data_IF_175674332391
#
_entry.id   IF_175674332391
#
_cell.length_a   1.000
_cell.length_b   1.000
_cell.length_c   1.000
_cell.angle_alpha   90.00
_cell.angle_beta   90.00
_cell.angle_gamma   90.00
#
_symmetry.space_group_name_H-M   'P 1'
#
loop_
_entity.id
_entity.type
_entity.pdbx_description
1 polymer ?
#
# COMPACT_ATOMS: atom_id res chain seq x y z
N UNK A 1 1.22 5.18 -9.39
CA UNK A 1 1.19 5.47 -8.05
C UNK A 1 2.54 4.18 -7.61
N UNK A 2 2.71 4.73 -6.29
CA UNK A 2 3.15 3.94 -5.34
C UNK A 2 2.57 2.97 -4.59
N UNK A 3 3.51 3.71 -3.30
CA UNK A 3 2.78 3.70 -2.08
C UNK A 3 1.22 3.64 -1.58
N UNK A 4 0.78 4.52 -2.22
CA UNK A 4 -0.71 4.34 -2.50
C UNK A 4 -1.41 2.85 -2.40
N UNK A 5 -0.97 2.07 -3.16
CA UNK A 5 -1.46 0.60 -3.42
C UNK A 5 -1.75 0.00 -2.15
N UNK A 6 -0.72 0.55 -1.18
CA UNK A 6 -0.80 -0.21 0.77
C UNK A 6 -1.88 0.13 1.05
N UNK A 7 -2.44 1.57 1.11
CA UNK A 7 -3.33 2.13 1.76
C UNK A 7 -4.66 1.32 1.86
N UNK A 8 -4.99 0.68 1.14
CA UNK A 8 -6.35 -0.09 1.51
C UNK A 8 -6.29 -0.83 1.83
N UNK A 9 -5.26 -1.77 2.39
CA UNK A 9 -4.88 -3.14 3.05
C UNK A 9 -4.86 -2.42 4.74
N UNK A 10 -4.11 -1.38 4.88
CA UNK A 10 -4.62 -0.67 6.49
C UNK A 10 -5.93 0.08 6.93
N UNK A 11 -6.89 0.43 5.86
CA UNK A 11 -7.98 1.01 6.01
C UNK A 11 -9.14 -0.91 6.12
N UNK A 12 -8.85 -1.33 5.78
CA UNK A 12 -9.66 -2.93 4.82
C UNK A 12 -9.16 -3.92 6.25
N UNK A 13 -8.13 -3.92 6.55
CA UNK A 13 -7.86 -4.69 8.18
C UNK A 13 -8.73 -4.01 9.63
N UNK A 14 -9.50 -3.87 9.05
CA UNK A 14 -10.54 -2.96 10.41
C UNK A 14 -11.95 -4.41 10.25
N UNK A 15 -12.40 -4.38 8.70
CA UNK A 15 -13.40 -5.31 8.49
C UNK A 15 -13.07 -6.86 8.44
N UNK A 16 -11.71 -7.04 8.28
CA UNK A 16 -11.25 -8.53 8.20
C UNK A 16 -10.26 -8.25 9.29
N UNK A 17 -10.22 -8.81 10.49
CA UNK A 17 -9.25 -8.80 11.59
C UNK A 17 -8.36 -10.63 11.56
N UNK A 18 -9.49 -11.39 10.84
CA UNK A 18 -8.49 -12.31 11.14
C UNK A 18 -7.46 -12.49 9.37
N UNK A 19 -7.64 -11.52 8.52
CA UNK A 19 -7.08 -11.46 7.39
C UNK A 19 -5.07 -10.84 8.00
N UNK A 20 -4.19 -11.54 7.89
CA UNK A 20 -3.14 -11.18 8.03
C UNK A 20 -2.94 -9.70 6.84
N UNK A 21 -2.37 -8.79 7.71
CA UNK A 21 -2.05 -7.43 7.25
C UNK A 21 -1.17 -7.63 5.93
N UNK A 22 -0.24 -8.79 5.97
CA UNK A 22 0.63 -8.49 4.81
C UNK A 22 0.10 -8.85 3.50
N UNK A 23 -1.12 -10.12 3.77
CA UNK A 23 -1.89 -10.46 2.42
C UNK A 23 -2.81 -9.60 1.66
N UNK A 24 -3.56 -8.83 2.82
CA UNK A 24 -4.29 -7.40 2.57
C UNK A 24 -2.93 -6.69 1.76
N UNK A 25 -2.23 -6.15 2.01
CA UNK A 25 -1.14 -5.37 1.68
C UNK A 25 -0.19 -5.63 0.12
N UNK A 26 -0.21 -7.06 -0.23
CA UNK A 26 0.21 -7.30 -1.07
C UNK A 26 -1.00 -7.78 -2.53
N UNK A 27 -1.98 -8.13 -1.96
CA UNK A 27 -3.55 -7.53 -2.72
C UNK A 27 -3.41 -6.62 -3.41
N UNK A 28 -3.04 -5.60 -2.69
CA UNK A 28 -3.60 -3.96 -3.54
C UNK A 28 -2.52 -3.60 -4.19
N UNK A 29 -1.04 -4.22 -4.17
CA UNK A 29 0.09 -3.87 -5.07
C UNK A 29 0.40 -5.02 -5.80
N UNK A 30 -0.56 -5.69 -5.77
CA UNK A 30 -0.38 -7.65 -6.80
C UNK A 30 -0.90 -7.30 -8.57
N UNK A 31 -1.48 -6.25 -8.78
CA UNK A 31 -1.20 -5.77 -9.87
C UNK A 31 0.25 -5.52 -10.16
N UNK A 32 0.82 -4.59 -9.75
CA UNK A 32 1.86 -3.69 -10.36
C UNK A 32 3.11 -5.09 -10.06
N UNK A 33 3.04 -6.16 -8.87
CA UNK A 33 3.90 -7.04 -8.87
C UNK A 33 3.77 -7.85 -10.20
N UNK A 34 2.49 -8.07 -10.63
CA UNK A 34 2.33 -9.24 -11.88
C UNK A 34 2.49 -8.42 -13.19
N UNK A 35 2.25 -7.20 -13.14
CA UNK A 35 3.13 -6.15 -14.64
C UNK A 35 4.90 -6.55 -14.30
N UNK A 36 5.64 -6.22 -13.38
CA UNK A 36 6.79 -6.67 -13.43
C UNK A 36 7.36 -8.26 -14.18
N UNK A 37 6.55 -9.12 -13.24
CA UNK A 37 6.86 -10.37 -13.42
C UNK A 37 6.48 -10.64 -14.91
N UNK A 38 5.05 -9.93 -15.52
CA UNK A 38 4.92 -10.66 -16.92
C UNK A 38 6.02 -9.90 -18.00
N UNK A 39 6.06 -8.36 -17.63
CA UNK A 39 7.55 -8.09 -18.09
C UNK A 39 8.67 -8.54 -18.53
N UNK A 40 9.24 -9.32 -17.41
CA UNK A 40 10.60 -9.92 -17.21
C UNK A 40 10.15 -11.46 -18.31
N UNK A 41 8.68 -11.58 -17.97
CA UNK A 41 8.22 -12.52 -19.18
C UNK A 41 8.16 -12.06 -20.37
N UNK A 42 8.67 -11.20 -20.68
CA UNK A 42 7.85 -10.43 -22.40
C UNK A 42 6.73 -10.67 -22.33
N UNK A 43 5.83 -11.05 -21.74
CA UNK A 43 4.29 -10.76 -21.67
C UNK A 43 3.27 -9.69 -21.56
N UNK A 44 4.07 -8.78 -21.17
CA UNK A 44 3.67 -7.51 -21.04
C UNK A 44 4.68 -6.03 -21.22
N UNK A 45 4.84 -5.21 -21.33
CA UNK A 45 5.32 -3.85 -22.27
C UNK A 45 5.76 -2.68 -21.71
N UNK A 46 6.89 -2.22 -20.93
CA UNK A 46 6.35 -0.87 -21.06
C UNK A 46 7.25 0.20 -21.90
N UNK A 47 6.32 0.64 -22.86
CA UNK A 47 7.08 1.44 -23.53
C UNK A 47 7.38 2.65 -23.76
N UNK A 48 8.70 3.38 -24.21
CA UNK A 48 9.08 4.39 -23.74
C UNK A 48 8.77 5.32 -25.33
N UNK A 49 8.14 6.23 -25.24
CA UNK A 49 8.39 7.19 -26.07
C UNK A 49 9.05 8.56 -25.81
N UNK A 50 10.00 8.60 -26.67
CA UNK A 50 11.27 10.01 -26.64
C UNK A 50 10.38 11.01 -26.36
N UNK A 51 9.30 11.28 -25.43
CA UNK A 51 9.02 12.68 -25.38
C UNK A 51 9.81 13.89 -24.76
N UNK A 52 9.48 14.68 -25.08
CA UNK A 52 10.42 16.30 -24.73
C UNK A 52 9.93 16.51 -23.36
N UNK A 53 11.02 16.45 -22.11
CA UNK A 53 10.89 16.72 -20.86
C UNK A 53 9.81 17.98 -20.53
N UNK A 54 8.75 18.30 -20.10
CA UNK A 54 7.78 19.42 -20.44
C UNK A 54 8.88 20.10 -19.03
N UNK A 55 8.97 21.08 -19.51
CA UNK A 55 9.96 22.27 -18.45
C UNK A 55 8.94 23.18 -18.22
N UNK A 56 8.54 23.65 -16.71
CA UNK A 56 8.00 24.66 -15.81
C UNK A 56 8.68 25.74 -15.06
N UNK A 57 8.82 26.71 -15.49
CA UNK A 57 9.72 27.57 -14.67
C UNK A 57 8.14 28.09 -13.72
N UNK A 58 9.03 28.53 -12.04
CA UNK A 58 8.09 28.57 -11.02
C UNK A 58 9.13 29.27 -10.11
N UNK A 59 8.84 30.69 -9.80
CA UNK A 59 9.21 31.74 -9.56
C UNK A 59 10.58 31.81 -9.53
N UNK A 60 11.54 32.12 -10.77
CA UNK A 60 12.56 31.52 -11.86
C UNK A 60 13.32 30.45 -11.27
N UNK A 61 12.94 29.27 -10.45
CA UNK A 61 13.36 27.82 -10.72
C UNK A 61 12.82 27.06 -12.00
N UNK A 62 13.93 26.63 -12.54
CA UNK A 62 13.10 25.90 -13.89
C UNK A 62 13.44 24.24 -13.05
N UNK A 63 11.89 24.10 -13.48
CA UNK A 63 11.53 22.40 -13.43
C UNK A 63 11.88 21.64 -14.38
N UNK A 64 12.47 21.02 -14.29
CA UNK A 64 12.40 19.88 -15.45
C UNK A 64 11.38 18.93 -14.84
N UNK A 65 10.25 18.70 -15.86
CA UNK A 65 9.31 17.65 -15.20
C UNK A 65 9.93 16.49 -15.43
N UNK A 66 10.03 15.32 -14.85
CA UNK A 66 10.24 14.09 -15.69
C UNK A 66 9.64 13.87 -16.99
N UNK A 67 10.34 13.03 -18.05
CA UNK A 67 9.40 12.22 -18.79
C UNK A 67 8.17 11.91 -18.24
N UNK A 68 7.08 12.80 -18.69
CA UNK A 68 5.39 12.07 -17.97
C UNK A 68 5.60 10.61 -18.67
N UNK A 69 6.46 9.66 -19.42
CA UNK A 69 6.06 8.45 -20.49
C UNK A 69 6.66 7.85 -18.66
N UNK A 70 6.43 8.27 -17.37
CA UNK A 70 6.71 7.31 -16.38
C UNK A 70 5.96 6.16 -16.71
N UNK A 71 6.59 4.73 -16.18
CA UNK A 71 5.61 3.98 -15.95
C UNK A 71 4.14 4.50 -15.13
N UNK A 72 3.22 4.28 -15.35
CA UNK A 72 2.59 2.95 -16.64
C UNK A 72 1.77 3.93 -17.78
N UNK A 73 1.73 4.95 -18.06
CA UNK A 73 1.40 6.06 -19.48
C UNK A 73 1.46 5.69 -20.85
N UNK A 74 2.53 4.93 -20.80
CA UNK A 74 2.90 4.51 -22.12
C UNK A 74 3.34 2.47 -22.02
N UNK A 75 2.97 2.02 -21.01
CA UNK A 75 3.08 0.42 -20.95
C UNK A 75 1.73 -0.28 -21.75
N UNK A 76 2.00 -1.46 -22.44
CA UNK A 76 1.39 -2.11 -22.94
C UNK A 76 0.47 -3.65 -21.33
N UNK A 77 -0.21 -3.21 -21.02
CA UNK A 77 -0.32 -4.63 -19.46
C UNK A 77 -1.90 -4.85 -19.79
N UNK A 78 -2.25 -5.85 -20.95
CA UNK A 78 -3.90 -5.87 -20.97
C UNK A 78 -3.66 -6.94 -20.02
N UNK A 79 -3.18 -7.60 -19.18
CA UNK A 79 -3.77 -8.77 -18.42
C UNK A 79 -4.08 -7.96 -17.06
N UNK A 80 -2.66 -7.32 -16.13
CA UNK A 80 -2.57 -6.74 -15.28
C UNK A 80 -3.03 -5.24 -14.50
N UNK A 81 -3.42 -4.97 -15.93
CA UNK A 81 -4.25 -3.05 -15.32
C UNK A 81 -5.26 -3.36 -16.44
N UNK A 82 -5.97 -4.17 -17.25
CA UNK A 82 -7.00 -4.13 -17.25
C UNK A 82 -8.15 -4.54 -16.57
N UNK A 83 -9.96 -3.71 -16.64
CA UNK A 83 -10.11 -3.92 -15.89
C UNK A 83 -10.77 -5.55 -16.00
N UNK A 84 -10.91 -6.02 -16.86
CA UNK A 84 -11.19 -7.73 -17.06
C UNK A 84 -9.85 -8.67 -16.30
N UNK A 85 -8.97 -7.71 -16.11
CA UNK A 85 -7.59 -8.55 -15.66
C UNK A 85 -7.13 -8.48 -14.46
N UNK A 86 -7.70 -7.08 -13.61
CA UNK A 86 -8.18 -6.89 -12.58
C UNK A 86 -8.93 -7.76 -11.59
N UNK A 87 -10.27 -7.94 -12.46
CA UNK A 87 -11.22 -8.80 -11.56
C UNK A 87 -11.44 -10.07 -11.32
N UNK A 88 -9.97 -10.50 -12.81
CA UNK A 88 -9.65 -11.92 -12.97
C UNK A 88 -8.05 -11.89 -11.12
N UNK A 89 -7.64 -11.48 -11.55
CA UNK A 89 -6.31 -11.51 -10.91
C UNK A 89 -6.52 -10.98 -9.12
N UNK A 90 -7.96 -10.45 -8.68
CA UNK A 90 -8.58 -10.16 -7.53
C UNK A 90 -9.41 -11.42 -7.03
N UNK A 91 -9.77 -12.14 -7.73
CA UNK A 91 -11.16 -13.16 -7.87
C UNK A 91 -9.88 -14.08 -7.44
N UNK A 92 -8.88 -14.64 -8.27
CA UNK A 92 -8.07 -16.00 -8.23
C UNK A 92 -7.11 -15.77 -6.76
N UNK A 93 -6.60 -14.39 -6.52
CA UNK A 93 -5.67 -14.49 -5.36
C UNK A 93 -6.73 -14.27 -4.15
N UNK A 94 -7.85 -14.06 -3.95
CA UNK A 94 -8.63 -13.82 -2.90
C UNK A 94 -9.36 -15.19 -2.87
N UNK A 95 -9.53 -15.82 -3.25
CA UNK A 95 -10.06 -17.49 -3.41
C UNK A 95 -8.36 -18.26 -2.70
N UNK A 96 -7.53 -17.99 -3.68
CA UNK A 96 -6.15 -19.22 -2.96
C UNK A 96 -6.22 -18.80 -1.38
N UNK A 97 -6.01 -17.39 -0.77
CA UNK A 97 -5.78 -16.52 0.66
C UNK A 97 -6.46 -17.43 1.36
N UNK A 98 -7.81 -17.16 0.82
CA UNK A 98 -9.22 -17.56 1.79
C UNK A 98 -9.51 -19.56 2.14
N UNK A 99 -8.72 -19.88 0.94
CA UNK A 99 -8.60 -21.41 0.95
C UNK A 99 -7.25 -21.99 1.71
N UNK A 100 -6.29 -21.36 1.72
CA UNK A 100 -5.21 -22.02 1.96
C UNK A 100 -5.13 -21.29 3.63
N UNK A 101 -5.80 -20.07 4.36
CA UNK A 101 -6.28 -19.81 5.51
C UNK A 101 -6.92 -19.94 6.12
N UNK A 102 -7.79 -21.19 4.98
CA UNK A 102 -9.38 -21.06 5.89
C UNK A 102 -10.15 -19.76 6.20
N UNK A 103 -9.85 -18.44 5.66
CA UNK A 103 -10.92 -17.53 6.28
C UNK A 103 -12.12 -17.38 5.81
N UNK A 104 -12.82 -16.39 7.26
CA UNK A 104 -14.03 -16.22 7.08
C UNK A 104 -14.34 -15.40 5.65
N UNK A 105 -15.58 -15.36 4.98
CA UNK A 105 -16.38 -14.38 3.87
C UNK A 105 -15.70 -13.05 3.70
N UNK A 106 -15.84 -12.32 5.06
CA UNK A 106 -15.48 -10.63 5.43
C UNK A 106 -14.34 -10.71 4.64
N UNK A 107 -12.99 -11.49 4.87
CA UNK A 107 -11.45 -11.82 4.39
C UNK A 107 -11.56 -11.78 3.03
N UNK A 108 -12.42 -12.95 2.77
CA UNK A 108 -12.59 -12.94 0.98
C UNK A 108 -12.61 -11.65 0.51
N UNK A 109 -13.73 -11.19 0.73
CA UNK A 109 -14.07 -9.52 0.26
C UNK A 109 -13.33 -8.67 0.87
N UNK A 110 -12.28 -8.52 1.45
CA UNK A 110 -11.42 -7.55 1.73
C UNK A 110 -10.39 -7.54 0.64
N UNK A 111 -9.85 -9.20 0.74
CA UNK A 111 -8.72 -9.01 -0.11
C UNK A 111 -9.04 -8.82 -1.63
N UNK A 112 -10.76 -8.83 -2.44
CA UNK A 112 -11.08 -8.86 -3.43
C UNK A 112 -11.01 -7.02 -3.71
N UNK A 113 -11.64 -6.60 -2.48
CA UNK A 113 -11.43 -4.90 -2.35
C UNK A 113 -10.22 -4.28 -2.02
N UNK A 114 -9.24 -4.92 -1.51
CA UNK A 114 -7.92 -4.61 -1.60
C UNK A 114 -7.23 -4.62 -3.12
N UNK A 115 -7.62 -5.51 -3.90
CA UNK A 115 -6.91 -5.57 -4.99
C UNK A 115 -7.42 -4.76 -6.13
N UNK A 116 -8.65 -4.96 -6.26
CA UNK A 116 -9.54 -3.74 -6.68
C UNK A 116 -9.74 -2.25 -6.82
N UNK A 117 -8.66 -1.97 -5.27
CA UNK A 117 -8.36 -0.31 -5.08
C UNK A 117 -7.51 -0.26 -6.40
N UNK A 118 -7.24 -0.78 -6.80
CA UNK A 118 -6.00 -0.77 -8.34
C UNK A 118 -6.79 0.41 -9.61
N UNK A 119 -8.46 -0.07 -9.76
CA UNK A 119 -8.77 0.67 -10.28
C UNK A 119 -9.32 2.02 -10.40
N UNK A 120 -9.57 2.28 -9.00
CA UNK A 120 -9.52 3.92 -8.68
C UNK A 120 -8.77 4.40 -9.14
N UNK A 121 -7.24 4.26 -8.70
CA UNK A 121 -6.52 4.53 -8.76
C UNK A 121 -5.64 4.86 -10.16
N UNK A 122 -5.84 3.79 -11.00
CA UNK A 122 -5.43 3.55 -12.55
C UNK A 122 -6.31 4.59 -12.93
N UNK A 123 -7.70 4.63 -12.82
CA UNK A 123 -8.85 5.86 -13.41
C UNK A 123 -8.32 7.31 -13.13
N UNK A 124 -8.01 7.58 -11.64
CA UNK A 124 -7.19 8.24 -11.21
C UNK A 124 -5.80 8.90 -11.91
N UNK A 125 -5.39 8.49 -12.24
CA UNK A 125 -4.53 8.88 -13.04
C UNK A 125 -4.23 8.31 -14.76
N UNK A 126 -4.49 6.81 -15.50
CA UNK A 126 -3.99 7.11 -16.64
C UNK A 126 -5.84 6.35 -16.73
N UNK A 127 -6.90 6.83 -18.00
CA UNK A 127 -7.42 5.58 -18.36
C UNK A 127 -8.56 6.95 -18.68
N UNK A 128 -9.37 6.17 -20.47
CA UNK A 128 -10.06 6.25 -20.77
C UNK A 128 -10.82 5.12 -20.93
N UNK A 129 -11.64 4.08 -20.49
CA UNK A 129 -11.14 2.80 -20.34
C UNK A 129 -12.73 2.72 -21.85
N UNK A 130 -12.68 3.23 -22.86
CA UNK A 130 -13.35 3.15 -23.63
C UNK A 130 -13.71 1.71 -24.22
N UNK A 131 -12.78 0.30 -24.00
CA UNK A 131 -12.63 -0.94 -24.37
C UNK A 131 -12.52 -1.78 -23.28
N UNK A 132 -13.57 -2.53 -23.03
CA UNK A 132 -13.59 -3.52 -21.96
C UNK A 132 -12.16 -4.50 -22.04
N UNK A 133 -11.81 -4.66 -23.33
CA UNK A 133 -11.28 -5.34 -23.64
C UNK A 133 -10.19 -4.78 -24.93
N UNK A 134 -8.44 -4.42 -24.42
CA UNK A 134 -7.53 -3.89 -25.42
C UNK A 134 -7.70 -2.39 -26.19
N UNK A 135 -8.61 -1.82 -25.48
CA UNK A 135 -8.57 -0.27 -26.31
C UNK A 135 -7.44 0.51 -26.18
N UNK A 136 -7.07 1.52 -26.99
CA UNK A 136 -5.94 1.98 -26.76
C UNK A 136 -6.01 3.44 -25.70
N UNK A 137 -4.68 3.49 -25.16
CA UNK A 137 -4.89 4.55 -24.05
C UNK A 137 -5.18 6.24 -24.45
N UNK A 138 -6.15 6.48 -24.05
CA UNK A 138 -6.46 8.30 -24.79
C UNK A 138 -6.66 8.80 -23.15
N UNK A 139 -5.68 9.91 -23.08
CA UNK A 139 -5.50 10.51 -22.32
C UNK A 139 -6.19 10.82 -20.86
N UNK A 140 -5.18 10.94 -19.64
CA UNK A 140 -6.85 10.64 -18.57
C UNK A 140 -7.51 11.55 -18.28
N UNK A 141 -8.53 11.37 -17.89
CA UNK A 141 -9.65 12.12 -17.30
C UNK A 141 -9.20 13.94 -17.00
N UNK A 142 -7.98 13.61 -16.34
CA UNK A 142 -7.63 15.17 -15.77
C UNK A 142 -6.61 16.15 -16.62
N UNK A 143 -5.97 15.08 -17.98
CA UNK A 143 -5.68 15.72 -18.62
C UNK A 143 -6.32 15.83 -19.75
N UNK A 144 -7.64 16.68 -19.69
CA UNK A 144 -8.73 16.94 -20.90
C UNK A 144 -8.35 18.37 -21.00
N UNK A 145 -7.67 18.99 -20.11
CA UNK A 145 -7.15 20.30 -19.97
C UNK A 145 -5.64 20.92 -19.44
N UNK A 146 -4.93 21.41 -20.94
CA UNK A 146 -3.63 21.59 -20.60
C UNK A 146 -3.16 22.36 -19.52
N UNK A 147 -4.26 22.93 -18.53
CA UNK A 147 -3.73 24.32 -17.85
C UNK A 147 -3.29 23.65 -16.38
N UNK A 148 -3.33 22.54 -16.06
CA UNK A 148 -3.17 22.31 -14.43
C UNK A 148 -3.00 20.30 -14.13
N UNK A 149 -0.98 20.55 -15.09
CA UNK A 149 -0.65 18.83 -14.65
C UNK A 149 0.01 19.36 -13.27
N UNK A 150 -1.02 18.25 -12.30
CA UNK A 150 -0.33 18.84 -11.07
C UNK A 150 0.55 17.44 -11.02
N UNK A 151 -0.42 16.36 -11.66
CA UNK A 151 0.51 14.54 -10.94
C UNK A 151 1.13 14.83 -12.25
N UNK A 152 1.67 15.25 -12.78
CA UNK A 152 2.53 15.23 -13.64
C UNK A 152 4.04 15.72 -13.61
N UNK A 153 4.26 16.50 -12.21
CA UNK A 153 5.58 16.91 -11.68
C UNK A 153 5.85 15.46 -10.56
N UNK A 154 7.03 15.28 -10.59
CA UNK A 154 7.44 14.65 -9.68
C UNK A 154 6.57 15.06 -8.05
N UNK A 155 6.83 15.92 -7.51
CA UNK A 155 6.17 16.07 -6.13
C UNK A 155 4.71 16.24 -6.22
N UNK A 156 4.41 16.58 -6.85
CA UNK A 156 2.63 16.03 -7.11
C UNK A 156 2.23 14.63 -6.99
N UNK A 157 2.80 13.59 -7.71
CA UNK A 157 2.92 12.65 -7.38
C UNK A 157 3.43 11.70 -6.14
N UNK A 158 3.88 12.61 -5.63
CA UNK A 158 5.04 12.07 -4.24
C UNK A 158 3.74 12.09 -3.14
N UNK A 159 3.67 13.84 -3.53
CA UNK A 159 2.30 14.43 -2.37
C UNK A 159 1.43 13.46 -2.29
N UNK A 160 0.68 13.06 -3.69
CA UNK A 160 -0.68 12.64 -3.91
C UNK A 160 -0.45 11.38 -3.19
N UNK A 161 0.57 10.39 -3.23
CA UNK A 161 0.38 8.89 -3.06
C UNK A 161 0.98 8.92 -1.47
N UNK A 162 2.01 9.84 -1.21
CA UNK A 162 2.29 9.58 0.33
C UNK A 162 1.27 10.06 1.07
N UNK A 163 0.59 11.15 0.88
CA UNK A 163 -0.44 11.97 1.18
C UNK A 163 -1.92 10.63 1.61
N UNK A 164 -1.68 9.99 0.79
CA UNK A 164 -3.23 9.15 0.79
C UNK A 164 -2.73 7.68 1.38
N UNK A 165 -1.27 7.46 1.33
CA UNK A 165 -0.93 6.16 2.24
C UNK A 165 -0.94 7.15 4.00
N UNK A 166 -0.03 8.29 4.03
CA UNK A 166 0.11 8.84 5.23
C UNK A 166 -1.31 9.08 6.17
N UNK A 167 -2.77 8.99 5.10
CA UNK A 167 -4.08 9.56 5.92
C UNK A 167 -3.93 7.57 6.22
N UNK A 168 -4.27 6.62 5.59
CA UNK A 168 -4.17 5.52 5.91
C UNK A 168 -3.52 4.94 7.10
N UNK A 169 -2.25 5.05 6.93
CA UNK A 169 -1.67 4.81 8.88
C UNK A 169 -2.25 5.62 9.68
N UNK A 170 -2.46 6.87 9.85
CA UNK A 170 -3.00 7.76 10.86
C UNK A 170 -4.01 6.90 10.87
N UNK A 171 -5.02 6.59 10.27
CA UNK A 171 -6.42 6.29 10.69
C UNK A 171 -6.35 4.68 11.24
N UNK A 172 -5.35 3.76 10.43
CA UNK A 172 -5.08 2.44 10.98
C UNK A 172 -4.61 2.67 12.52
N UNK A 173 -3.80 3.22 12.95
CA UNK A 173 -2.80 3.83 14.07
C UNK A 173 -4.25 4.08 14.61
N UNK A 174 -5.02 5.04 15.11
CA UNK A 174 -6.16 5.43 15.73
C UNK A 174 -7.43 4.33 15.78
N UNK A 175 -7.74 3.40 15.17
CA UNK A 175 -8.32 2.53 15.38
C UNK A 175 -7.61 0.98 15.43
N UNK A 176 -6.75 1.08 15.76
CA UNK A 176 -5.72 -0.23 16.65
C UNK A 176 -6.42 -0.47 18.01
N UNK A 177 -6.37 0.44 18.39
CA UNK A 177 -7.13 0.61 20.09
C UNK A 177 -8.75 1.18 20.11
N UNK A 178 -9.16 0.26 20.97
CA UNK A 178 -10.64 0.77 21.51
C UNK A 178 -10.49 1.71 22.40
N UNK A 179 -10.63 2.94 22.08
CA UNK A 179 -10.98 4.04 23.17
C UNK A 179 -10.97 3.78 24.25
N UNK A 180 -12.07 2.53 24.71
CA UNK A 180 -12.43 2.23 26.21
C UNK A 180 -11.68 1.86 26.94
N UNK A 181 -10.44 1.07 26.87
CA UNK A 181 -9.36 0.68 27.36
C UNK A 181 -8.19 1.70 27.63
N UNK A 182 -8.37 2.47 26.95
CA UNK A 182 -7.65 4.53 27.26
C UNK A 182 -8.18 4.75 28.24
N UNK A 183 -9.50 4.88 27.75
CA UNK A 183 -10.11 6.13 29.07
C UNK A 183 -10.44 5.05 30.11
N UNK A 184 -10.67 3.81 30.06
CA UNK A 184 -10.72 3.18 31.94
C UNK A 184 -9.77 3.70 32.20
N UNK A 185 -8.40 3.53 32.05
CA UNK A 185 -7.19 3.98 32.17
C UNK A 185 -6.90 5.06 32.61
N UNK A 186 -7.18 6.12 32.02
CA UNK A 186 -6.87 8.07 32.08
C UNK A 186 -7.77 8.03 33.43
N UNK A 187 -9.05 7.72 33.49
CA UNK A 187 -9.49 8.55 34.69
C UNK A 187 -9.41 7.67 36.11
N UNK A 188 -8.77 6.74 36.27
CA UNK A 188 -8.62 5.91 37.94
C UNK A 188 -7.54 6.75 38.61
N UNK A 189 -7.63 7.51 39.30
CA UNK A 189 -6.92 7.80 40.47
C UNK A 189 -6.15 6.11 41.11
N UNK A 190 -4.39 6.48 40.87
CA UNK A 190 -3.69 5.39 41.16
C UNK A 190 -4.24 4.94 42.85
N UNK A 191 -5.31 4.51 43.31
CA UNK A 191 -5.81 4.60 44.61
C UNK A 191 -4.86 3.02 45.19
N UNK A 192 -4.17 2.36 44.25
CA UNK A 192 -3.46 1.00 45.12
C UNK A 192 -2.05 0.80 45.28
N UNK A 193 -1.67 2.18 45.41
CA UNK A 193 -0.12 2.57 45.70
C UNK A 193 0.01 2.15 46.89
N UNK A 194 -1.29 1.79 48.05
CA UNK A 194 -0.67 1.77 49.57
C UNK A 194 -0.57 0.24 50.10
N UNK A 195 -1.53 -0.07 49.31
CA UNK A 195 -1.74 -1.85 50.11
C UNK A 195 -1.95 -3.00 49.01
N UNK A 196 -0.82 -3.27 48.36
CA UNK A 196 -0.53 -4.66 47.75
C UNK A 196 0.76 -5.41 48.11
N UNK A 197 1.09 -5.68 49.51
CA UNK A 197 1.69 -6.38 50.06
C UNK A 197 0.93 -8.22 49.44
N UNK A 198 1.67 -8.95 49.07
CA UNK A 198 1.19 -10.45 48.82
C UNK A 198 0.06 -10.44 46.96
N UNK A 199 1.30 -11.02 46.20
CA UNK A 199 0.99 -12.82 45.62
C UNK A 199 0.19 -12.35 44.41
N UNK A 200 0.14 -11.16 43.70
CA UNK A 200 -0.06 -11.48 42.43
C UNK A 200 1.13 -11.61 41.69
N UNK A 201 1.33 -12.36 40.76
CA UNK A 201 2.53 -12.59 39.69
C UNK A 201 1.40 -11.93 38.65
N UNK A 202 1.37 -10.74 38.46
CA UNK A 202 0.28 -10.24 37.64
C UNK A 202 0.92 -10.18 36.40
N UNK A 203 0.93 -10.74 35.40
CA UNK A 203 1.19 -10.37 33.70
C UNK A 203 1.34 -9.18 33.77
N UNK A 204 2.96 -8.05 33.79
CA UNK A 204 3.23 -7.33 33.33
C UNK A 204 3.10 -7.10 31.84
N UNK A 205 1.33 -6.55 31.55
CA UNK A 205 1.43 -6.03 29.87
C UNK A 205 2.68 -4.64 30.21
N UNK A 206 3.45 -5.04 29.16
CA UNK A 206 4.69 -4.36 28.68
C UNK A 206 3.70 -3.78 27.06
N UNK A 207 3.30 -2.32 27.33
CA UNK A 207 2.90 -1.50 26.25
C UNK A 207 4.27 -1.27 25.90
N UNK A 208 4.01 -1.53 24.57
CA UNK A 208 5.06 -1.17 23.46
C UNK A 208 4.78 -0.02 22.89
N UNK A 209 5.61 1.18 23.25
CA UNK A 209 5.66 1.93 22.29
C UNK A 209 5.67 1.91 20.83
N UNK A 210 3.95 2.13 20.05
CA UNK A 210 3.88 1.52 18.75
C UNK A 210 4.31 2.86 17.84
N UNK A 211 4.27 4.31 18.68
CA UNK A 211 4.39 5.81 17.95
C UNK A 211 6.27 4.95 16.90
N UNK A 212 7.22 4.30 17.34
CA UNK A 212 8.51 4.61 16.49
C UNK A 212 8.21 2.90 15.25
N UNK A 213 6.83 2.17 15.77
CA UNK A 213 6.73 1.19 14.65
C UNK A 213 6.30 1.78 13.38
N UNK A 214 4.93 2.76 13.60
CA UNK A 214 4.14 3.76 12.83
C UNK A 214 5.42 4.40 12.08
N UNK A 215 6.37 5.41 12.74
CA UNK A 215 6.90 6.43 12.31
C UNK A 215 7.96 5.25 11.16
N UNK A 216 8.91 4.14 11.61
CA UNK A 216 9.25 3.65 10.83
C UNK A 216 8.81 3.35 9.31
N UNK A 217 7.66 2.81 9.47
CA UNK A 217 6.89 2.80 8.26
C UNK A 217 6.72 3.91 7.45
N UNK A 218 6.45 5.05 7.79
CA UNK A 218 5.89 6.29 7.43
C UNK A 218 7.58 6.65 7.05
N UNK A 219 8.61 6.34 7.47
CA UNK A 219 9.59 7.16 6.56
C UNK A 219 10.23 6.24 5.51
N UNK A 220 9.93 4.82 5.88
CA UNK A 220 10.25 3.71 4.48
C UNK A 220 9.46 4.10 3.51
N UNK A 221 8.05 4.55 3.76
CA UNK A 221 7.42 4.83 2.77
C UNK A 221 7.50 6.28 1.95
N UNK A 222 8.01 6.75 2.66
CA UNK A 222 8.29 8.08 2.48
C UNK A 222 10.16 7.86 1.26
N UNK A 223 10.78 7.85 1.62
CA UNK A 223 11.79 7.17 1.10
C UNK A 223 11.47 5.61 -0.56
N UNK A 224 11.20 4.99 -0.39
CA UNK A 224 10.42 4.62 -1.19
C UNK A 224 9.89 5.30 -2.33
N UNK A 225 8.75 6.31 -1.88
CA UNK A 225 7.83 7.03 -2.57
C UNK A 225 9.12 8.22 -3.54
N UNK A 226 9.92 8.64 -2.83
CA UNK A 226 11.00 9.23 -3.03
C UNK A 226 12.40 9.09 -4.47
N UNK A 227 12.15 7.84 -4.17
CA UNK A 227 12.35 6.63 -5.22
C UNK A 227 11.91 6.63 -6.59
N UNK A 228 10.60 6.30 -6.47
CA UNK A 228 9.67 6.33 -7.87
C UNK A 228 9.95 8.34 -8.38
N UNK A 229 9.40 9.06 -7.49
CA UNK A 229 8.93 10.22 -7.63
C UNK A 229 9.79 10.82 -8.69
N UNK A 230 11.49 10.83 -8.25
CA UNK A 230 12.39 11.55 -8.60
C UNK A 230 14.32 10.69 -9.15
N UNK A 231 13.74 9.15 -8.71
CA UNK A 231 15.05 9.21 -9.19
C UNK A 231 14.82 7.88 -10.15
N UNK A 232 13.25 6.85 -9.82
CA UNK A 232 13.14 6.17 -10.90
C UNK A 232 12.69 6.36 -12.29
N UNK A 233 13.81 6.47 -13.22
CA UNK A 233 13.25 6.57 -14.84
C UNK A 233 12.98 5.27 -15.07
N UNK A 234 11.78 5.67 -16.19
CA UNK A 234 11.10 4.29 -16.92
C UNK A 234 12.59 3.41 -17.17
N UNK A 235 12.55 2.09 -17.36
CA UNK A 235 13.50 0.71 -17.81
C UNK A 235 13.53 1.75 -19.41
N UNK A 236 14.52 2.11 -19.93
CA UNK A 236 15.21 2.99 -20.41
C UNK A 236 15.10 2.21 -21.98
N UNK A 237 14.94 0.57 -22.01
CA UNK A 237 14.86 0.42 -23.59
C UNK A 237 14.14 -1.63 -23.55
N UNK A 238 13.25 -1.38 -22.25
CA UNK A 238 12.50 -2.73 -22.39
C UNK A 238 13.61 -3.89 -21.91
N UNK A 239 14.97 -3.91 -21.57
CA UNK A 239 15.99 -4.58 -21.66
C UNK A 239 16.59 -4.97 -19.87
N UNK A 240 15.84 -3.78 -19.28
CA UNK A 240 16.22 -3.50 -17.40
C UNK A 240 15.24 -4.41 -17.23
N UNK A 241 15.73 -5.72 -16.97
CA UNK A 241 15.05 -6.02 -16.16
C UNK A 241 15.30 -6.57 -15.14
N UNK A 242 16.64 -5.83 -14.45
CA UNK A 242 16.65 -5.60 -13.31
C UNK A 242 16.50 -4.48 -12.10
N UNK A 243 15.72 -3.45 -13.85
CA UNK A 243 14.73 -2.08 -12.90
C UNK A 243 13.16 -3.05 -12.52
N UNK A 244 12.72 -3.86 -12.88
CA UNK A 244 11.64 -4.69 -12.57
C UNK A 244 11.67 -5.66 -11.07
N UNK A 245 12.70 -6.40 -11.31
CA UNK A 245 13.49 -6.58 -10.15
C UNK A 245 13.37 -5.99 -8.50
N UNK A 246 13.97 -4.58 -8.90
CA UNK A 246 14.34 -4.13 -7.99
C UNK A 246 12.68 -3.48 -7.04
N UNK A 247 11.98 -3.21 -8.62
CA UNK A 247 10.60 -2.98 -8.06
C UNK A 247 9.69 -4.12 -7.49
N UNK A 248 9.91 -5.08 -7.58
CA UNK A 248 9.18 -6.17 -7.08
C UNK A 248 9.67 -6.54 -5.84
N UNK A 249 11.29 -6.38 -5.65
CA UNK A 249 11.43 -6.62 -4.58
C UNK A 249 11.01 -5.11 -3.06
N UNK A 250 10.68 -3.99 -3.57
CA UNK A 250 10.09 -2.79 -3.23
C UNK A 250 9.03 -3.28 -2.51
N UNK A 251 8.49 -4.25 -3.83
CA UNK A 251 6.39 -4.70 -3.11
C UNK A 251 6.78 -5.43 -1.78
N UNK A 252 7.69 -6.25 -2.33
CA UNK A 252 7.95 -7.39 -1.00
C UNK A 252 8.53 -7.00 0.24
N UNK A 253 9.61 -6.03 0.19
CA UNK A 253 9.49 -5.55 1.36
C UNK A 253 8.94 -4.65 2.16
N UNK A 254 7.82 -4.10 0.99
CA UNK A 254 6.90 -2.49 2.08
C UNK A 254 5.82 -3.92 2.54
N UNK A 255 5.54 -4.93 1.88
CA UNK A 255 4.64 -6.06 2.64
C UNK A 255 5.37 -6.69 3.55
N UNK A 256 6.55 -6.65 4.08
CA UNK A 256 7.21 -7.22 4.69
C UNK A 256 7.16 -6.44 6.10
N UNK A 257 7.35 -5.64 5.68
CA UNK A 257 7.27 -3.83 6.63
C UNK A 257 5.96 -3.88 7.32
N UNK A 258 4.86 -3.79 6.76
CA UNK A 258 3.50 -4.23 6.92
C UNK A 258 3.51 -5.49 7.62
N UNK A 259 3.70 -5.88 7.58
CA UNK A 259 3.99 -7.51 8.18
C UNK A 259 4.25 -7.50 9.88
N UNK A 260 5.66 -6.60 9.51
CA UNK A 260 6.22 -6.39 11.05
C UNK A 260 5.52 -5.36 11.63
N UNK A 261 4.73 -4.62 11.07
CA UNK A 261 3.95 -3.62 11.75
C UNK A 261 2.75 -4.50 12.51
N UNK A 262 2.07 -5.43 11.81
CA UNK A 262 1.02 -6.15 12.31
C UNK A 262 1.18 -6.98 13.68
N UNK A 263 2.53 -7.38 13.64
CA UNK A 263 3.26 -8.23 15.06
C UNK A 263 3.31 -7.18 16.00
N UNK A 264 3.53 -5.66 15.48
CA UNK A 264 3.94 -4.74 16.50
C UNK A 264 2.74 -4.19 17.45
N UNK A 265 1.22 -4.53 16.10
CA UNK A 265 -0.13 -3.54 16.50
C UNK A 265 -0.80 -4.90 17.70
N UNK A 266 -0.32 -6.23 16.91
CA UNK A 266 -1.31 -7.30 17.86
C UNK A 266 -0.77 -7.49 19.67
N UNK A 267 -1.05 -6.89 20.25
CA UNK A 267 -1.24 -7.07 21.76
C UNK A 267 -2.18 -8.60 22.05
N UNK A 268 -0.93 -9.57 21.94
CA UNK A 268 -0.95 -10.84 22.40
C UNK A 268 -1.26 -10.39 24.03
N UNK A 269 -2.22 -11.18 24.29
CA UNK A 269 -2.54 -11.59 25.30
C UNK A 269 -1.88 -12.86 25.81
N UNK A 270 -0.83 -12.83 26.47
CA UNK A 270 -0.28 -14.13 26.96
C UNK A 270 -0.86 -13.99 27.33
N UNK A 271 -1.86 -15.03 27.53
CA UNK A 271 -2.84 -15.97 29.22
C UNK A 271 -1.88 -16.71 29.16
N UNK A 272 -0.58 -16.37 30.34
CA UNK A 272 0.21 -17.32 30.95
C UNK A 272 -0.77 -18.48 31.22
N UNK A 273 -0.68 -19.72 30.63
CA UNK A 273 -1.68 -20.82 31.64
C UNK A 273 -0.77 -20.83 32.52
N UNK A 274 -1.86 -20.18 33.75
CA UNK A 274 -1.39 -21.13 35.13
C UNK A 274 -1.28 -22.64 35.09
N UNK A 275 -0.55 -23.44 35.11
CA UNK A 275 -0.05 -24.49 35.22
C UNK A 275 -1.08 -24.60 36.69
N UNK A 276 -2.37 -25.81 36.57
CA UNK A 276 -3.15 -26.52 37.71
C UNK A 276 -1.82 -27.34 38.08
N UNK A 277 -1.54 -27.06 39.27
CA UNK A 277 -0.15 -27.79 40.00
C UNK A 277 -0.95 -28.50 40.41
N UNK A 278 -1.82 -29.51 40.65
CA UNK A 278 -2.67 -30.52 41.86
C UNK A 278 -1.77 -31.20 42.74
#
# INVERSE_FOLDING_TARGET
MWVAHFAPSLLLARFAPSTPLWALAFAGALPDFLFFALNIAGLESGHNHSTSLATATIFGYTLKGSSTDCLPYHSSYPYTHSTAGQIAIALAFAIIITLFYRLPFPSFATLLLATLSHLPLDIAISRDESALVGGEYKKPIWKRDASVPLLDYPWGTFTSDFGIFLFAVLFHARTVYPPEEYEQQRGQPNVNSASASASSRGARVQKRDLTYGYLGIVLFAAGIQAHFSFFAGPPANGEDWSTAVVFMLEILGFVAGLHWLEGYTRVTTRVEDVKKTN
#
